data_IF_908783858432
#
_entry.id   IF_908783858432
#
_cell.length_a   1.000
_cell.length_b   1.000
_cell.length_c   1.000
_cell.angle_alpha   90.00
_cell.angle_beta   90.00
_cell.angle_gamma   90.00
#
_symmetry.space_group_name_H-M   'P 1'
#
loop_
_entity.id
_entity.type
_entity.pdbx_description
1 polymer ?
#
# COMPACT_ATOMS: atom_id res chain seq x y z
N UNK A 1 36.90 38.99 -29.67
CA UNK A 1 38.04 39.86 -28.92
C UNK A 1 37.45 40.08 -27.49
N UNK A 2 37.43 39.02 -26.33
CA UNK A 2 38.11 39.62 -25.32
C UNK A 2 37.58 38.48 -24.38
N UNK A 3 38.92 37.28 -24.24
CA UNK A 3 38.80 36.87 -23.09
C UNK A 3 39.63 37.50 -21.93
N UNK A 4 40.18 37.48 -20.91
CA UNK A 4 40.30 36.29 -19.40
C UNK A 4 39.63 36.35 -17.92
N UNK A 5 39.57 35.50 -17.39
CA UNK A 5 40.33 35.33 -16.28
C UNK A 5 39.67 34.47 -15.02
N UNK A 6 40.07 33.16 -14.74
CA UNK A 6 40.23 32.51 -13.54
C UNK A 6 40.80 32.77 -12.57
N UNK A 7 40.41 32.55 -11.64
CA UNK A 7 41.41 32.64 -10.58
C UNK A 7 41.07 30.92 -9.93
N UNK A 8 42.08 29.99 -9.88
CA UNK A 8 42.91 29.20 -9.24
C UNK A 8 42.52 28.42 -7.76
N UNK A 9 41.88 26.99 -7.65
CA UNK A 9 41.98 26.79 -6.83
C UNK A 9 43.38 26.10 -5.87
N UNK A 10 43.19 26.39 -4.27
CA UNK A 10 44.24 25.60 -3.62
C UNK A 10 43.36 24.27 -2.97
N UNK A 11 43.94 23.17 -2.54
CA UNK A 11 43.40 22.17 -1.77
C UNK A 11 44.23 22.49 -0.55
N UNK A 12 42.89 22.14 0.17
CA UNK A 12 43.34 22.20 2.37
C UNK A 12 43.31 20.57 2.51
N UNK A 13 44.24 19.98 2.62
CA UNK A 13 44.63 18.78 3.36
C UNK A 13 44.86 19.16 4.84
N UNK A 14 43.33 18.66 5.83
CA UNK A 14 43.85 18.49 6.63
C UNK A 14 43.71 17.30 7.46
N UNK A 15 44.51 16.89 8.15
CA UNK A 15 45.64 15.32 8.62
C UNK A 15 44.92 15.13 9.72
N UNK A 16 44.53 13.90 10.27
CA UNK A 16 43.47 13.44 11.34
C UNK A 16 45.15 12.59 12.63
N UNK A 17 44.81 12.96 13.60
CA UNK A 17 46.12 12.00 14.04
C UNK A 17 45.32 10.75 14.67
N UNK A 18 45.78 9.79 14.91
CA UNK A 18 45.84 8.83 15.99
C UNK A 18 45.64 8.43 17.31
N UNK A 19 44.50 7.74 17.64
CA UNK A 19 45.01 7.42 19.21
C UNK A 19 44.64 5.97 19.54
N UNK A 20 45.10 5.48 19.91
CA UNK A 20 46.19 4.34 20.40
C UNK A 20 45.03 3.49 21.64
N UNK A 21 45.39 2.36 21.48
CA UNK A 21 44.37 0.70 22.37
C UNK A 21 44.98 1.79 23.53
N UNK A 22 44.06 0.82 25.03
CA UNK A 22 44.41 0.28 26.14
C UNK A 22 43.23 -0.19 26.17
N UNK A 23 43.62 -1.66 26.23
CA UNK A 23 42.74 -2.82 27.21
C UNK A 23 43.17 -2.91 28.37
N UNK A 24 42.25 -3.25 29.00
CA UNK A 24 42.48 -4.26 30.62
C UNK A 24 40.93 -4.39 30.88
N UNK A 25 41.28 -6.02 31.39
CA UNK A 25 40.42 -6.90 31.23
C UNK A 25 39.96 -7.02 33.07
N UNK A 26 38.98 -7.01 33.95
CA UNK A 26 39.25 -7.21 35.04
C UNK A 26 38.23 -8.84 35.34
N UNK A 27 38.54 -9.70 35.91
CA UNK A 27 37.65 -10.74 36.30
C UNK A 27 37.41 -10.19 37.62
N UNK A 28 36.08 -10.67 38.09
CA UNK A 28 35.33 -10.64 38.97
C UNK A 28 34.63 -11.53 39.32
N UNK A 29 35.04 -12.68 40.61
CA UNK A 29 34.65 -13.57 41.57
C UNK A 29 33.71 -14.15 41.70
N UNK A 30 33.02 -15.36 41.29
CA UNK A 30 31.41 -15.80 42.08
C UNK A 30 31.93 -15.94 43.73
N UNK A 31 31.21 -15.35 44.32
CA UNK A 31 30.68 -15.62 45.59
C UNK A 31 29.47 -16.16 45.79
N UNK A 32 29.44 -17.82 46.13
CA UNK A 32 27.76 -18.28 46.55
C UNK A 32 27.76 -18.20 47.91
N UNK A 33 26.60 -17.43 48.05
CA UNK A 33 26.02 -17.71 49.49
C UNK A 33 24.81 -18.97 49.78
N UNK A 34 25.11 -20.15 50.65
CA UNK A 34 23.90 -20.82 50.80
C UNK A 34 23.27 -19.91 51.78
N UNK A 35 22.12 -19.84 52.02
CA UNK A 35 21.28 -19.69 52.87
C UNK A 35 19.94 -21.17 53.48
N UNK A 36 20.09 -21.49 54.29
CA UNK A 36 18.85 -22.65 54.60
C UNK A 36 18.06 -21.95 55.74
N UNK A 37 16.62 -22.29 55.40
CA UNK A 37 15.50 -21.60 56.49
C UNK A 37 14.14 -21.56 56.16
N UNK A 38 13.72 -22.05 56.46
CA UNK A 38 12.42 -22.77 57.14
C UNK A 38 11.28 -22.81 56.58
N UNK A 39 10.71 -23.70 56.00
CA UNK A 39 9.00 -24.01 55.28
C UNK A 39 8.27 -23.42 56.49
N UNK A 40 7.29 -22.15 56.61
CA UNK A 40 6.29 -22.24 56.69
C UNK A 40 5.13 -22.55 56.00
N UNK A 41 4.32 -23.15 55.95
CA UNK A 41 3.18 -23.49 55.09
C UNK A 41 1.92 -22.64 55.61
N UNK A 42 1.73 -21.59 55.06
CA UNK A 42 0.54 -20.73 54.76
C UNK A 42 -0.69 -21.36 53.84
N UNK A 43 -1.56 -22.25 54.17
CA UNK A 43 -2.56 -22.60 53.20
C UNK A 43 -3.20 -20.94 52.66
N UNK A 44 -3.10 -20.58 51.66
CA UNK A 44 -4.64 -19.77 50.77
C UNK A 44 -5.28 -20.41 49.93
N UNK A 45 -6.21 -20.46 50.01
CA UNK A 45 -7.77 -20.85 49.02
C UNK A 45 -7.20 -20.54 47.40
N UNK A 46 -7.34 -21.39 46.41
CA UNK A 46 -7.04 -21.10 45.37
C UNK A 46 -7.90 -20.34 44.34
N UNK A 47 -7.29 -19.15 44.05
CA UNK A 47 -7.83 -18.46 43.08
C UNK A 47 -7.40 -19.65 41.78
N UNK A 48 -8.86 -20.01 41.13
CA UNK A 48 -8.61 -20.25 39.96
C UNK A 48 -8.32 -19.15 38.95
N UNK A 49 -6.93 -19.10 38.42
CA UNK A 49 -6.95 -17.79 37.41
C UNK A 49 -7.61 -18.67 36.29
N UNK A 50 -8.62 -18.42 35.65
CA UNK A 50 -9.05 -18.71 34.35
C UNK A 50 -8.02 -17.71 33.57
N UNK A 51 -7.22 -18.69 33.01
CA UNK A 51 -6.75 -18.00 31.54
C UNK A 51 -7.51 -17.79 30.70
N UNK A 52 -8.00 -16.69 30.73
CA UNK A 52 -9.06 -16.41 29.29
C UNK A 52 -8.12 -17.06 28.14
N UNK A 53 -7.88 -17.74 27.30
CA UNK A 53 -7.75 -18.25 26.07
C UNK A 53 -8.72 -17.53 25.42
N UNK A 54 -8.35 -16.38 24.67
CA UNK A 54 -8.84 -15.52 23.82
C UNK A 54 -9.00 -16.77 22.24
N UNK A 55 -10.51 -17.27 22.18
CA UNK A 55 -10.38 -18.15 21.22
C UNK A 55 -10.61 -17.29 20.43
N UNK A 56 -9.46 -16.81 19.34
CA UNK A 56 -9.81 -16.38 18.40
C UNK A 56 -11.13 -16.85 17.47
N UNK A 57 -12.05 -16.33 17.22
CA UNK A 57 -13.59 -16.26 16.17
C UNK A 57 -13.24 -17.76 15.56
N UNK A 58 -13.82 -18.81 14.90
CA UNK A 58 -13.77 -19.44 13.89
C UNK A 58 -13.30 -19.05 12.81
N UNK A 59 -12.61 -18.99 12.43
CA UNK A 59 -12.24 -19.00 10.65
C UNK A 59 -13.38 -19.53 9.58
N UNK A 60 -14.45 -18.47 9.35
CA UNK A 60 -15.50 -19.03 8.68
C UNK A 60 -16.95 -18.66 9.15
N UNK A 61 -17.27 -17.89 8.92
CA UNK A 61 -18.78 -17.39 9.24
C UNK A 61 -19.33 -16.00 8.93
N UNK A 62 -18.51 -15.00 8.46
CA UNK A 62 -18.81 -13.58 7.90
C UNK A 62 -18.73 -13.86 6.60
N UNK A 63 -20.19 -14.05 5.72
CA UNK A 63 -21.36 -13.94 4.45
C UNK A 63 -20.83 -12.69 3.93
N UNK A 64 -20.54 -11.44 4.64
CA UNK A 64 -20.69 -9.65 4.41
C UNK A 64 -19.66 -9.27 4.75
N UNK A 65 -18.59 -9.66 4.17
CA UNK A 65 -17.11 -8.82 4.32
C UNK A 65 -17.12 -7.42 3.96
N UNK A 66 -18.01 -6.53 3.50
CA UNK A 66 -17.70 -5.34 3.07
C UNK A 66 -18.54 -4.51 4.29
N UNK A 67 -19.66 -5.60 5.24
CA UNK A 67 -19.79 -5.07 6.73
C UNK A 67 -19.04 -4.85 7.74
N UNK A 68 -17.58 -5.77 7.74
CA UNK A 68 -16.55 -5.44 8.57
C UNK A 68 -15.33 -4.72 8.30
N UNK A 69 -15.72 -4.13 6.84
CA UNK A 69 -14.56 -3.17 6.63
C UNK A 69 -14.43 -1.74 7.05
N UNK A 70 -13.49 -1.43 7.56
CA UNK A 70 -13.78 -0.06 8.71
C UNK A 70 -12.92 1.01 8.09
N UNK A 71 -13.62 2.01 7.74
CA UNK A 71 -12.94 3.28 7.37
C UNK A 71 -11.68 3.73 8.39
N UNK A 72 -12.00 3.41 9.83
CA UNK A 72 -10.96 3.79 10.85
C UNK A 72 -9.55 3.18 10.45
N UNK A 73 -9.89 1.73 10.28
CA UNK A 73 -8.62 1.48 10.33
C UNK A 73 -7.96 1.76 8.67
N UNK A 74 -8.39 2.08 7.84
CA UNK A 74 -7.87 2.26 6.58
C UNK A 74 -7.30 3.77 6.88
N UNK A 75 -8.13 4.46 7.82
CA UNK A 75 -7.62 5.59 7.57
C UNK A 75 -6.31 5.66 8.55
N UNK A 76 -5.90 4.90 9.33
CA UNK A 76 -4.80 4.53 10.60
C UNK A 76 -3.61 4.31 9.73
N UNK A 77 -4.38 3.50 8.39
CA UNK A 77 -3.34 2.79 7.91
C UNK A 77 -2.73 4.27 7.20
N UNK A 78 -2.95 5.10 6.54
CA UNK A 78 -3.28 6.62 5.25
C UNK A 78 -2.23 7.19 6.71
N UNK A 79 -2.46 7.41 8.11
CA UNK A 79 -1.98 8.09 8.42
C UNK A 79 -0.33 8.18 9.11
N UNK A 80 -0.99 6.49 9.03
CA UNK A 80 0.77 6.02 9.20
C UNK A 80 2.37 5.73 8.31
N UNK A 81 1.57 5.84 7.08
CA UNK A 81 2.56 6.27 5.75
C UNK A 81 2.41 7.65 5.77
N UNK A 82 1.77 8.38 6.03
CA UNK A 82 1.82 10.01 6.23
C UNK A 82 2.80 10.96 7.29
N UNK A 83 3.28 10.32 8.19
CA UNK A 83 3.99 10.02 9.59
C UNK A 83 5.52 9.54 8.80
N UNK A 84 4.99 8.84 8.16
CA UNK A 84 6.65 8.40 7.64
C UNK A 84 7.43 9.72 6.25
N UNK A 85 6.31 10.00 6.28
CA UNK A 85 6.95 11.58 5.09
C UNK A 85 6.73 11.38 3.48
N UNK A 86 7.12 11.98 3.19
CA UNK A 86 6.85 11.96 1.46
C UNK A 86 7.69 11.23 0.71
N UNK A 87 7.11 10.18 0.43
CA UNK A 87 8.12 8.82 -0.30
C UNK A 87 7.84 9.02 -1.82
N UNK A 88 8.74 9.23 -2.49
CA UNK A 88 9.30 9.34 -4.06
C UNK A 88 10.15 7.83 -3.86
N UNK A 89 9.63 7.82 -5.34
CA UNK A 89 10.78 6.58 -5.32
C UNK A 89 12.45 6.36 -5.06
N UNK A 90 12.88 5.76 -4.44
CA UNK A 90 14.36 5.77 -4.28
C UNK A 90 15.02 6.85 -3.00
N UNK A 91 13.67 7.04 -2.06
CA UNK A 91 14.10 7.98 -0.83
C UNK A 91 14.09 6.49 0.64
N UNK A 92 14.57 7.02 1.80
CA UNK A 92 14.63 6.21 2.50
C UNK A 92 12.84 6.24 3.04
N UNK A 93 12.14 6.81 3.12
CA UNK A 93 10.87 7.18 3.54
C UNK A 93 9.97 6.45 2.57
N UNK A 94 10.33 5.57 1.24
CA UNK A 94 9.35 4.84 0.73
C UNK A 94 9.60 3.38 1.22
N UNK A 95 11.26 2.95 1.16
CA UNK A 95 11.44 2.16 2.11
C UNK A 95 10.80 1.97 3.50
N UNK A 96 10.64 2.84 4.39
CA UNK A 96 10.06 2.21 5.35
C UNK A 96 8.46 2.23 5.29
N UNK A 97 8.31 2.69 4.38
CA UNK A 97 6.35 2.64 3.84
C UNK A 97 6.54 0.83 3.11
N UNK A 98 7.37 0.52 2.22
CA UNK A 98 7.18 -0.83 1.73
C UNK A 98 7.71 -1.71 3.34
N UNK A 99 8.31 -1.45 4.04
CA UNK A 99 8.56 -2.42 5.59
C UNK A 99 7.57 -2.31 5.69
N UNK A 100 6.50 -1.03 6.59
CA UNK A 100 5.50 -1.02 6.60
C UNK A 100 3.95 -2.04 6.18
N UNK A 101 3.98 -1.43 4.97
CA UNK A 101 2.73 -2.64 3.98
C UNK A 101 3.35 -3.63 4.04
N UNK A 102 4.66 -4.35 3.96
CA UNK A 102 4.39 -5.83 3.69
C UNK A 102 4.59 -6.68 4.91
N UNK A 103 4.87 -5.81 6.37
CA UNK A 103 4.82 -6.39 7.62
C UNK A 103 3.00 -6.55 7.98
N UNK A 104 2.35 -5.39 7.53
CA UNK A 104 0.58 -5.58 7.89
C UNK A 104 0.26 -6.44 7.03
N UNK A 105 0.70 -6.72 5.64
CA UNK A 105 0.15 -7.61 4.58
C UNK A 105 0.39 -9.22 5.64
N UNK A 106 1.55 -9.43 5.65
CA UNK A 106 1.84 -10.69 6.90
C UNK A 106 0.95 -10.79 7.83
N UNK A 107 0.90 -9.82 8.57
CA UNK A 107 -0.27 -10.41 10.18
C UNK A 107 -1.05 -9.98 9.15
N UNK A 108 -1.96 -10.22 8.87
CA UNK A 108 -2.81 -10.56 7.43
C UNK A 108 -3.14 -11.92 7.26
N UNK A 109 -1.65 -12.29 7.14
CA UNK A 109 -1.40 -13.89 6.01
C UNK A 109 -1.21 -13.83 5.17
N UNK A 110 -0.90 -12.99 4.25
CA UNK A 110 -0.62 -12.68 2.60
C UNK A 110 0.82 -13.14 2.70
N UNK A 111 1.23 -13.25 1.95
CA UNK A 111 2.84 -13.63 1.50
C UNK A 111 2.85 -12.37 0.34
N UNK A 112 4.23 -11.66 0.57
CA UNK A 112 4.39 -10.23 -0.11
C UNK A 112 5.85 -10.65 -1.07
N UNK A 113 6.02 -10.87 -2.42
CA UNK A 113 6.75 -10.74 -2.96
C UNK A 113 7.30 -9.33 -3.78
N UNK A 114 8.72 -8.75 -3.26
CA UNK A 114 9.01 -7.43 -4.03
C UNK A 114 9.35 -7.67 -5.32
N UNK A 115 8.75 -7.09 -6.15
CA UNK A 115 9.26 -6.73 -7.65
C UNK A 115 9.77 -5.54 -8.05
N UNK A 116 11.46 -5.84 -7.73
CA UNK A 116 12.26 -4.94 -7.85
C UNK A 116 12.78 -4.63 -9.73
N UNK A 117 13.14 -3.62 -9.78
CA UNK A 117 13.55 -2.99 -11.16
C UNK A 117 13.76 -1.99 -11.25
N UNK A 118 14.77 -1.70 -12.25
CA UNK A 118 15.58 -0.09 -12.63
C UNK A 118 14.93 0.14 -14.00
N UNK A 119 14.27 1.82 -14.32
CA UNK A 119 14.38 2.37 -15.30
C UNK A 119 14.76 3.88 -15.31
N UNK A 120 15.02 4.65 -16.49
CA UNK A 120 15.56 5.41 -16.99
C UNK A 120 14.54 6.71 -16.66
N UNK A 121 14.70 7.65 -15.68
CA UNK A 121 13.56 8.79 -15.56
C UNK A 121 14.07 10.27 -15.77
N UNK A 122 13.09 11.14 -16.21
CA UNK A 122 14.07 12.32 -16.52
C UNK A 122 15.00 12.71 -15.20
N UNK A 123 15.02 12.30 -14.05
CA UNK A 123 15.61 12.07 -12.76
C UNK A 123 17.06 11.43 -12.78
N UNK A 124 17.20 10.69 -13.87
CA UNK A 124 18.53 9.33 -14.49
C UNK A 124 17.83 8.25 -13.81
N UNK A 125 18.38 6.99 -13.49
CA UNK A 125 17.97 5.80 -13.51
C UNK A 125 17.49 5.64 -11.98
N UNK A 126 16.61 5.24 -11.37
CA UNK A 126 16.16 4.83 -10.43
C UNK A 126 15.13 3.53 -10.02
N UNK A 127 15.52 2.91 -9.31
CA UNK A 127 15.06 1.88 -8.76
C UNK A 127 13.25 1.74 -7.94
N UNK A 128 12.79 0.95 -8.32
CA UNK A 128 11.53 0.88 -8.23
C UNK A 128 11.28 -0.36 -7.47
N UNK A 129 9.76 -0.66 -6.77
CA UNK A 129 9.92 -1.90 -6.40
C UNK A 129 8.34 -1.75 -6.01
N UNK A 130 7.09 -2.87 -6.84
CA UNK A 130 5.83 -3.24 -6.60
C UNK A 130 6.27 -4.44 -5.49
N UNK A 131 5.23 -4.38 -4.58
CA UNK A 131 4.75 -4.93 -3.80
C UNK A 131 3.98 -5.93 -4.25
N UNK A 132 3.71 -6.92 -4.41
CA UNK A 132 2.58 -8.17 -5.01
C UNK A 132 2.78 -9.23 -3.94
N UNK A 133 1.57 -9.15 -3.37
CA UNK A 133 0.71 -10.10 -2.57
C UNK A 133 -0.27 -10.86 -2.54
N UNK A 134 -0.05 -12.33 -2.25
CA UNK A 134 -0.90 -13.19 -2.89
C UNK A 134 -1.29 -14.14 -1.14
N UNK A 135 -2.41 -15.03 -1.35
CA UNK A 135 -3.18 -15.23 0.00
C UNK A 135 -2.57 -16.91 0.04
N UNK A 136 -1.96 -17.35 0.84
CA UNK A 136 -1.69 -18.44 1.13
C UNK A 136 -2.29 -19.33 0.95
N UNK A 137 -1.71 -21.14 0.21
CA UNK A 137 -2.26 -22.20 0.44
C UNK A 137 -3.21 -22.47 -0.66
N UNK A 138 -3.28 -22.06 -1.87
CA UNK A 138 -3.64 -22.96 -3.18
C UNK A 138 -2.33 -23.19 -4.30
N UNK A 139 -3.18 -24.18 -4.79
CA UNK A 139 -2.19 -24.71 -6.08
C UNK A 139 -2.95 -23.82 -6.80
N UNK A 140 -3.99 -22.72 -7.23
CA UNK A 140 -4.84 -22.20 -7.99
C UNK A 140 -4.09 -20.75 -7.87
N UNK A 141 -3.67 -19.84 -9.31
CA UNK A 141 -3.30 -18.90 -9.40
C UNK A 141 -4.12 -18.29 -9.47
N UNK A 142 -3.88 -16.69 -8.35
CA UNK A 142 -4.59 -15.94 -8.07
C UNK A 142 -5.42 -15.51 -9.76
N UNK A 143 -6.61 -14.89 -9.71
CA UNK A 143 -7.33 -14.12 -11.24
C UNK A 143 -7.89 -13.05 -11.44
N UNK A 144 -7.93 -12.50 -9.69
CA UNK A 144 -8.14 -11.06 -9.86
C UNK A 144 -7.30 -10.05 -9.35
N UNK A 145 -7.26 -9.02 -9.88
CA UNK A 145 -5.94 -7.71 -9.15
C UNK A 145 -7.12 -6.81 -8.71
N UNK A 146 -6.28 -6.52 -7.27
CA UNK A 146 -6.71 -5.04 -7.04
C UNK A 146 -5.82 -4.51 -6.42
N UNK A 147 -5.52 -3.16 -7.19
CA UNK A 147 -4.28 -2.32 -7.13
C UNK A 147 -4.43 -1.23 -6.61
N UNK A 148 -3.20 -0.07 -6.15
CA UNK A 148 -3.40 0.82 -5.44
C UNK A 148 -1.80 1.52 -5.77
N UNK A 149 -1.39 2.77 -6.40
CA UNK A 149 -0.03 2.76 -6.14
C UNK A 149 0.49 3.43 -4.64
N UNK A 150 1.25 3.54 -4.18
CA UNK A 150 2.30 4.01 -2.73
C UNK A 150 3.22 4.99 -2.99
N UNK A 151 3.66 5.55 -3.30
CA UNK A 151 4.64 6.75 -3.32
C UNK A 151 3.92 8.05 -3.69
N UNK A 152 5.04 8.92 -3.97
CA UNK A 152 4.07 10.04 -3.57
C UNK A 152 4.78 11.01 -4.82
N UNK A 153 4.59 12.20 -5.55
CA UNK A 153 4.96 12.31 -6.43
C UNK A 153 6.22 13.66 -5.87
N UNK A 154 6.92 14.04 -6.61
CA UNK A 154 8.43 14.61 -6.05
C UNK A 154 8.32 16.43 -6.04
N UNK A 155 8.28 16.90 -5.58
CA UNK A 155 8.18 18.81 -5.85
C UNK A 155 9.03 18.97 -5.08
N UNK A 156 9.99 19.77 -6.06
CA UNK A 156 11.65 20.71 -5.35
C UNK A 156 11.65 21.17 -4.49
N UNK A 157 10.21 21.75 -4.43
CA UNK A 157 9.77 23.34 -3.62
C UNK A 157 9.23 22.87 -2.30
N UNK A 158 8.14 21.96 -2.29
CA UNK A 158 7.25 21.75 -1.37
C UNK A 158 6.98 20.61 -0.81
N UNK A 159 6.97 20.53 0.54
CA UNK A 159 7.00 18.91 0.99
C UNK A 159 4.85 18.63 0.54
N UNK A 160 5.11 17.34 -0.05
CA UNK A 160 3.90 16.43 -0.99
C UNK A 160 4.13 15.56 0.36
N UNK A 161 3.01 15.05 1.16
CA UNK A 161 2.79 13.54 2.07
C UNK A 161 1.57 12.60 0.70
N UNK A 162 0.68 13.20 -0.16
CA UNK A 162 -0.04 12.43 -0.62
C UNK A 162 -0.98 11.54 0.42
N UNK A 163 -1.38 12.08 1.29
CA UNK A 163 -2.59 11.62 1.93
C UNK A 163 -3.82 11.13 1.20
N UNK A 164 -4.27 11.77 0.22
CA UNK A 164 -5.04 10.66 -0.85
C UNK A 164 -4.46 10.32 -1.71
N UNK A 165 -3.62 10.93 -2.65
CA UNK A 165 -3.28 10.07 -3.41
C UNK A 165 -1.98 9.30 -3.15
N UNK A 166 -1.91 8.59 -3.64
CA UNK A 166 -1.48 7.01 -3.30
C UNK A 166 -1.48 6.27 -1.91
N UNK A 167 -2.03 7.59 -0.96
CA UNK A 167 -1.84 7.28 0.66
C UNK A 167 -3.51 6.37 1.01
N UNK A 168 -4.45 7.24 0.36
CA UNK A 168 -6.03 6.73 1.02
C UNK A 168 -6.23 5.27 0.06
N UNK A 169 -5.98 4.95 -1.35
CA UNK A 169 -6.20 3.59 -1.44
C UNK A 169 -5.33 2.58 -1.35
N UNK A 170 -3.79 3.30 -1.18
CA UNK A 170 -3.44 1.84 -0.14
C UNK A 170 -4.13 1.68 0.95
N UNK A 171 -4.34 2.60 1.88
CA UNK A 171 -4.97 2.37 3.06
C UNK A 171 -6.11 1.38 2.99
N UNK A 172 -7.03 1.85 1.72
CA UNK A 172 -8.54 0.70 1.42
C UNK A 172 -7.68 -0.55 1.28
N UNK A 173 -6.50 0.04 0.11
CA UNK A 173 -6.22 -1.85 -0.07
C UNK A 173 -5.66 -2.84 1.03
N UNK A 174 -4.71 -2.20 2.23
CA UNK A 174 -4.53 -3.11 3.51
C UNK A 174 -5.60 -3.35 4.34
N UNK A 175 -6.67 -2.31 4.39
CA UNK A 175 -7.94 -2.97 4.72
C UNK A 175 -8.83 -4.31 4.31
N UNK A 176 -8.92 -3.72 3.03
CA UNK A 176 -8.99 -5.36 2.13
C UNK A 176 -8.26 -6.22 2.30
N UNK A 177 -7.12 -5.84 2.37
CA UNK A 177 -6.32 -7.38 2.71
C UNK A 177 -7.01 -7.76 4.07
N UNK A 178 -6.96 -7.23 4.92
CA UNK A 178 -7.64 -7.99 6.23
C UNK A 178 -8.71 -7.99 6.12
N UNK A 179 -10.04 -8.03 5.81
CA UNK A 179 -11.41 -8.49 5.35
C UNK A 179 -11.53 -9.43 4.30
N UNK A 180 -10.36 -9.62 3.22
CA UNK A 180 -10.65 -10.86 2.66
C UNK A 180 -9.91 -12.03 3.02
N UNK A 181 -9.19 -11.69 4.32
CA UNK A 181 -8.42 -12.77 5.11
C UNK A 181 -9.25 -13.32 5.85
N UNK A 182 -10.42 -13.07 6.19
CA UNK A 182 -11.48 -13.59 6.68
C UNK A 182 -12.02 -14.91 6.11
N UNK A 183 -12.09 -14.45 4.38
CA UNK A 183 -12.44 -15.36 3.54
C UNK A 183 -11.20 -15.97 2.88
N UNK A 184 -10.92 -17.04 3.09
CA UNK A 184 -9.40 -17.68 2.77
C UNK A 184 -9.80 -18.20 1.02
N UNK A 185 -11.04 -18.66 0.72
CA UNK A 185 -11.68 -18.85 -0.56
C UNK A 185 -12.05 -17.91 -1.42
N UNK A 186 -11.78 -16.54 -1.39
CA UNK A 186 -12.12 -15.45 -1.78
C UNK A 186 -10.73 -14.60 -2.11
N UNK A 187 -9.69 -14.61 -0.78
CA UNK A 187 -8.48 -13.96 -0.69
C UNK A 187 -7.37 -14.55 -2.00
N UNK A 188 -7.97 -16.34 -1.59
CA UNK A 188 -6.70 -16.89 -2.86
C UNK A 188 -6.89 -16.37 -4.23
N UNK A 189 -8.20 -16.08 -4.59
CA UNK A 189 -8.35 -15.89 -5.78
C UNK A 189 -7.92 -14.34 -6.12
N UNK A 190 -7.79 -13.58 -5.18
CA UNK A 190 -7.70 -12.04 -5.61
C UNK A 190 -5.78 -12.22 -5.51
N UNK A 191 -4.83 -11.25 -6.04
CA UNK A 191 -3.84 -10.37 -5.78
C UNK A 191 -3.55 -9.25 -5.81
N UNK A 192 -2.99 -8.92 -4.96
CA UNK A 192 -3.13 -7.12 -4.11
C UNK A 192 -2.14 -6.55 -4.70
N UNK A 193 -1.90 -5.87 -5.72
CA UNK A 193 -0.46 -5.18 -6.12
C UNK A 193 -0.60 -3.74 -5.50
N UNK A 194 0.51 -2.79 -5.16
CA UNK A 194 1.35 -1.98 -4.48
C UNK A 194 2.40 -1.30 -5.70
N UNK A 195 1.64 -0.75 -6.43
CA UNK A 195 2.83 0.00 -7.55
C UNK A 195 3.48 1.05 -6.79
N UNK A 196 5.09 0.83 -7.20
CA UNK A 196 5.42 2.19 -7.08
C UNK A 196 6.05 2.91 -8.56
N UNK A 197 6.48 4.08 -8.17
CA UNK A 197 6.48 5.26 -9.50
C UNK A 197 5.36 5.28 -10.13
N UNK A 198 3.77 5.03 -9.83
CA UNK A 198 3.05 6.14 -10.40
C UNK A 198 3.37 7.70 -10.94
N UNK A 199 3.60 8.22 -9.88
CA UNK A 199 4.17 9.77 -10.13
C UNK A 199 4.85 9.86 -11.53
N UNK A 200 4.60 10.58 -12.31
CA UNK A 200 5.30 11.68 -13.28
C UNK A 200 6.24 12.70 -12.90
N UNK A 201 7.53 12.61 -12.84
CA UNK A 201 8.46 13.30 -12.53
C UNK A 201 8.10 14.43 -13.17
N UNK A 202 7.86 14.52 -14.21
CA UNK A 202 7.88 16.03 -15.02
C UNK A 202 5.89 15.81 -15.19
N UNK A 203 5.94 15.18 -16.71
CA UNK A 203 4.59 14.68 -17.06
C UNK A 203 4.48 13.72 -17.32
N UNK A 204 3.57 13.14 -17.43
CA UNK A 204 2.91 11.88 -17.71
C UNK A 204 3.05 11.83 -19.47
N UNK A 205 3.80 10.28 -19.55
CA UNK A 205 4.19 10.42 -21.07
C UNK A 205 4.45 8.55 -20.64
N UNK A 206 4.81 8.20 -22.27
CA UNK A 206 5.35 6.64 -22.53
C UNK A 206 6.23 6.85 -21.87
N UNK A 207 7.32 7.58 -21.44
CA UNK A 207 8.57 7.05 -20.43
C UNK A 207 8.50 7.75 -18.98
N UNK A 208 7.58 8.34 -18.99
CA UNK A 208 7.81 9.51 -17.00
C UNK A 208 6.04 9.16 -16.51
N UNK A 209 5.89 8.44 -15.43
CA UNK A 209 4.95 8.31 -15.02
C UNK A 209 4.65 6.39 -14.91
N UNK A 210 3.79 5.82 -14.19
CA UNK A 210 3.52 4.73 -14.20
C UNK A 210 4.57 3.28 -14.83
N UNK A 211 5.64 3.85 -13.90
CA UNK A 211 6.76 2.76 -14.13
C UNK A 211 6.58 1.51 -13.89
N UNK A 212 5.76 1.61 -12.50
CA UNK A 212 5.45 0.22 -11.15
C UNK A 212 4.44 -0.70 -12.54
N UNK A 213 3.19 0.01 -13.09
CA UNK A 213 2.17 -0.83 -13.14
C UNK A 213 2.69 -1.01 -15.25
N UNK A 214 3.46 -0.31 -15.99
CA UNK A 214 4.06 -0.93 -16.68
C UNK A 214 5.03 -1.99 -16.54
N UNK A 215 6.18 -2.34 -15.69
CA UNK A 215 6.64 -2.95 -15.83
C UNK A 215 5.95 -4.20 -15.58
N UNK A 216 5.09 -4.43 -14.56
CA UNK A 216 4.45 -5.34 -13.78
C UNK A 216 3.27 -6.01 -15.16
N UNK A 217 2.58 -5.30 -15.94
CA UNK A 217 2.24 -5.59 -17.26
C UNK A 217 2.95 -6.21 -18.21
N UNK A 218 3.87 -5.19 -18.57
CA UNK A 218 5.16 -5.75 -19.23
C UNK A 218 5.43 -7.62 -18.82
N UNK A 219 5.75 -8.10 -17.79
CA UNK A 219 6.04 -9.14 -16.95
C UNK A 219 5.50 -10.58 -16.93
N UNK A 220 3.91 -9.81 -16.91
CA UNK A 220 2.69 -11.06 -16.87
C UNK A 220 2.75 -10.88 -18.79
N UNK A 221 2.55 -9.88 -19.31
CA UNK A 221 2.38 -10.39 -20.94
C UNK A 221 4.13 -11.38 -21.76
N UNK A 222 5.08 -10.92 -20.84
CA UNK A 222 6.28 -11.79 -21.18
C UNK A 222 6.21 -13.48 -20.66
N UNK A 223 5.75 -13.46 -19.59
CA UNK A 223 5.23 -14.92 -19.11
C UNK A 223 3.99 -15.84 -19.42
N UNK A 224 3.36 -14.61 -20.24
CA UNK A 224 2.18 -15.48 -21.01
C UNK A 224 1.30 -15.34 -20.27
N UNK A 225 1.03 -14.57 -18.54
CA UNK A 225 0.52 -14.67 -17.44
C UNK A 225 -1.03 -13.94 -17.73
N UNK A 226 -1.21 -13.06 -18.68
CA UNK A 226 -2.24 -12.25 -18.76
C UNK A 226 -3.55 -12.54 -19.16
N UNK A 227 -3.61 -13.77 -19.59
CA UNK A 227 -4.64 -14.80 -19.47
C UNK A 227 -5.71 -15.18 -18.07
N UNK A 228 -4.60 -15.48 -17.39
CA UNK A 228 -5.21 -15.58 -15.65
C UNK A 228 -5.54 -14.74 -14.92
N UNK A 229 -5.68 -13.69 -15.47
CA UNK A 229 -6.66 -12.57 -14.59
C UNK A 229 -7.52 -12.09 -15.56
N UNK A 230 -9.01 -12.41 -15.33
CA UNK A 230 -10.24 -12.08 -15.80
C UNK A 230 -10.51 -10.58 -15.46
N UNK A 231 -9.72 -9.32 -14.68
CA UNK A 231 -9.78 -8.64 -14.48
C UNK A 231 -9.33 -7.94 -13.51
N UNK A 232 -9.40 -6.47 -12.98
CA UNK A 232 -8.66 -5.81 -11.99
C UNK A 232 -9.32 -4.44 -11.77
N UNK A 233 -9.49 -4.00 -10.57
CA UNK A 233 -9.64 -2.65 -9.76
C UNK A 233 -8.37 -1.79 -9.61
N UNK A 234 -8.21 -0.96 -9.84
CA UNK A 234 -7.50 0.15 -9.67
C UNK A 234 -8.62 1.39 -8.25
N UNK A 235 -7.30 1.37 -7.63
CA UNK A 235 -7.95 2.45 -6.33
C UNK A 235 -6.99 3.69 -6.26
N UNK A 236 -7.46 5.19 -6.69
CA UNK A 236 -6.76 6.09 -6.78
C UNK A 236 -7.51 7.14 -5.87
N UNK A 237 -7.01 8.23 -5.15
CA UNK A 237 -7.48 9.24 -4.57
C UNK A 237 -9.07 8.83 -3.94
N UNK A 238 -9.18 8.02 -3.10
CA UNK A 238 -10.71 7.14 -2.73
C UNK A 238 -11.10 7.66 -1.23
N UNK A 239 -10.08 8.77 -1.04
CA UNK A 239 -10.29 9.68 0.59
C UNK A 239 -11.09 10.44 1.09
N UNK A 240 -10.89 11.79 -0.01
CA UNK A 240 -11.63 12.98 -0.04
C UNK A 240 -13.06 12.69 0.60
N UNK A 241 -13.10 13.99 1.99
CA UNK A 241 -14.57 14.41 2.64
C UNK A 241 -15.46 14.49 2.02
N UNK A 242 -15.23 15.50 0.38
CA UNK A 242 -16.37 15.24 -0.53
C UNK A 242 -16.18 14.42 -1.67
N UNK A 243 -16.57 12.77 -1.10
CA UNK A 243 -16.21 11.57 -1.89
C UNK A 243 -17.09 11.49 -3.41
N UNK A 244 -16.57 11.99 -4.34
CA UNK A 244 -16.93 11.50 -5.66
C UNK A 244 -16.30 10.64 -6.76
N UNK A 245 -16.25 9.48 -6.60
CA UNK A 245 -15.99 8.52 -7.66
C UNK A 245 -16.01 8.17 -8.68
N UNK A 246 -15.23 8.92 -9.59
CA UNK A 246 -15.59 8.90 -11.22
C UNK A 246 -14.97 7.41 -11.78
N UNK A 247 -15.40 7.35 -12.99
CA UNK A 247 -15.13 5.68 -13.73
C UNK A 247 -14.80 6.70 -14.95
N UNK A 248 -13.33 6.07 -15.75
CA UNK A 248 -13.18 6.64 -16.97
C UNK A 248 -13.55 6.41 -18.00
N UNK A 249 -14.34 6.62 -18.94
CA UNK A 249 -14.81 6.41 -20.52
C UNK A 249 -14.65 4.81 -20.54
N UNK A 250 -13.18 4.65 -20.55
CA UNK A 250 -12.52 3.41 -21.13
C UNK A 250 -12.93 2.39 -20.19
N UNK A 251 -13.67 2.75 -18.99
CA UNK A 251 -13.61 1.44 -18.28
C UNK A 251 -14.85 0.18 -18.68
N UNK A 252 -14.32 -0.82 -18.40
CA UNK A 252 -14.93 -2.16 -19.13
C UNK A 252 -16.32 -2.05 -18.44
N UNK A 253 -17.27 -1.89 -19.42
CA UNK A 253 -18.57 -1.71 -19.11
C UNK A 253 -19.39 -2.75 -18.34
N UNK A 254 -18.92 -3.88 -18.30
CA UNK A 254 -19.63 -5.00 -17.41
C UNK A 254 -19.22 -4.91 -16.05
N UNK A 255 -18.05 -4.30 -16.03
CA UNK A 255 -17.41 -3.98 -14.64
C UNK A 255 -18.27 -2.77 -14.40
N UNK A 256 -18.23 -1.92 -14.94
CA UNK A 256 -18.55 -0.39 -14.69
C UNK A 256 -19.98 -0.33 -13.75
N UNK A 257 -20.99 -1.59 -14.56
CA UNK A 257 -22.19 -2.07 -14.37
C UNK A 257 -22.64 -2.10 -13.05
N UNK A 258 -21.77 -3.41 -12.81
CA UNK A 258 -21.29 -4.38 -11.53
C UNK A 258 -20.93 -3.47 -10.23
N UNK A 259 -20.03 -2.38 -10.42
CA UNK A 259 -19.54 -1.46 -9.56
C UNK A 259 -21.01 -0.57 -9.01
N UNK A 260 -21.37 0.12 -10.24
CA UNK A 260 -22.70 0.37 -10.02
C UNK A 260 -23.92 -0.42 -9.15
N UNK A 261 -23.75 -1.23 -8.97
CA UNK A 261 -24.74 -2.34 -8.90
C UNK A 261 -24.30 -2.63 -6.82
N UNK A 262 -22.99 -3.06 -7.03
CA UNK A 262 -22.71 -3.28 -5.60
C UNK A 262 -22.74 -1.57 -4.88
N UNK A 263 -22.39 -0.78 -5.64
CA UNK A 263 -22.90 0.23 -4.60
C UNK A 263 -24.39 0.33 -4.36
N UNK A 264 -25.29 0.48 -4.95
CA UNK A 264 -26.38 0.60 -5.02
C UNK A 264 -27.05 -0.58 -3.86
N UNK A 265 -26.61 -2.00 -3.88
CA UNK A 265 -26.51 -2.87 -2.90
C UNK A 265 -26.36 -2.73 -1.27
N UNK A 266 -25.15 -1.70 -1.12
CA UNK A 266 -24.78 -1.20 0.08
C UNK A 266 -25.30 0.16 0.07
N UNK A 267 -26.44 0.85 -0.10
CA UNK A 267 -26.55 2.41 -0.28
C UNK A 267 -25.82 3.37 -0.68
N UNK A 268 -24.55 3.24 -1.29
CA UNK A 268 -23.71 4.25 -1.55
C UNK A 268 -23.36 5.14 -2.78
N UNK A 269 -24.40 4.18 -3.66
CA UNK A 269 -24.61 4.82 -5.36
C UNK A 269 -24.69 6.40 -5.67
N UNK A 270 -24.81 6.83 -4.44
CA UNK A 270 -24.60 8.56 -5.24
C UNK A 270 -23.55 9.14 -5.24
N UNK A 271 -22.29 8.10 -4.39
CA UNK A 271 -21.19 8.77 -4.73
C UNK A 271 -20.35 8.40 -5.92
N UNK A 272 -20.84 7.59 -6.65
CA UNK A 272 -20.61 7.06 -7.88
C UNK A 272 -20.49 7.61 -9.14
N UNK A 273 -20.35 8.00 -10.21
CA UNK A 273 -20.58 8.66 -11.41
C UNK A 273 -19.42 7.92 -12.69
N UNK A 274 -19.58 8.55 -13.50
CA UNK A 274 -18.50 8.78 -14.78
C UNK A 274 -17.89 9.80 -14.66
N UNK A 275 -16.38 9.18 -15.14
CA UNK A 275 -16.03 11.09 -15.68
C UNK A 275 -16.46 10.97 -17.12
N UNK A 276 -15.92 12.07 -17.61
CA UNK A 276 -16.26 12.58 -19.22
C UNK A 276 -14.75 13.13 -19.78
N UNK A 277 -13.92 12.88 -18.75
CA UNK A 277 -12.40 12.60 -20.30
C UNK A 277 -11.35 11.30 -19.81
N UNK A 278 -10.52 11.10 -20.78
CA UNK A 278 -9.96 10.19 -20.22
C UNK A 278 -8.66 10.56 -19.09
N UNK A 279 -8.42 9.34 -18.29
CA UNK A 279 -7.66 9.51 -17.04
C UNK A 279 -6.69 8.40 -17.38
N UNK A 280 -5.19 8.74 -17.53
CA UNK A 280 -3.95 8.48 -17.48
C UNK A 280 -3.61 7.69 -16.37
N UNK A 281 -3.70 6.17 -15.65
CA UNK A 281 -3.20 5.89 -14.25
C UNK A 281 -3.03 4.42 -14.29
N UNK A 282 -2.31 3.73 -13.76
CA UNK A 282 -2.16 2.50 -13.31
C UNK A 282 -3.21 1.45 -14.44
N UNK A 283 -4.40 1.45 -14.52
CA UNK A 283 -4.67 0.60 -15.03
C UNK A 283 -4.84 0.63 -16.52
N UNK A 284 -4.37 1.37 -16.93
CA UNK A 284 -3.66 1.81 -18.60
C UNK A 284 -2.82 0.88 -19.10
N UNK A 285 -1.69 0.74 -18.93
CA UNK A 285 -1.28 -0.61 -18.86
C UNK A 285 -1.52 -1.82 -18.10
N UNK A 286 -2.82 -2.04 -17.92
CA UNK A 286 -2.91 -3.29 -17.77
C UNK A 286 -4.33 -3.91 -18.66
N UNK A 287 -5.08 -2.50 -19.20
CA UNK A 287 -5.63 -2.56 -20.07
C UNK A 287 -4.87 -2.66 -21.18
N UNK A 288 -3.91 -2.43 -21.62
CA UNK A 288 -3.25 -2.56 -23.01
C UNK A 288 -2.12 -3.87 -23.23
N UNK A 289 -2.28 -5.03 -22.14
CA UNK A 289 -1.97 -5.89 -22.58
C UNK A 289 -2.81 -6.61 -22.29
N UNK A 290 -4.04 -6.51 -22.34
CA UNK A 290 -5.62 -7.68 -22.79
C UNK A 290 -6.18 -7.88 -20.89
N UNK A 291 -5.82 -7.40 -20.37
CA UNK A 291 -6.44 -7.52 -18.69
C UNK A 291 -7.32 -6.29 -18.34
N UNK A 292 -8.67 -6.42 -18.08
CA UNK A 292 -9.89 -5.72 -18.18
C UNK A 292 -9.93 -5.09 -16.71
N UNK A 293 -9.21 -3.62 -16.43
CA UNK A 293 -9.14 -3.00 -15.48
C UNK A 293 -9.89 -1.82 -15.32
N UNK A 294 -10.56 -1.44 -13.98
CA UNK A 294 -11.47 -0.98 -13.92
C UNK A 294 -10.50 0.35 -13.22
N UNK A 295 -10.69 1.52 -13.08
CA UNK A 295 -9.83 2.40 -12.38
C UNK A 295 -11.32 3.42 -11.84
N UNK A 296 -10.83 3.15 -10.35
CA UNK A 296 -12.12 3.75 -9.26
C UNK A 296 -11.26 5.07 -8.57
N UNK A 297 -11.52 6.19 -9.25
CA UNK A 297 -10.56 7.57 -8.60
C UNK A 297 -11.68 9.12 -8.41
N UNK A 298 -11.65 9.16 -7.39
CA UNK A 298 -11.93 10.82 -7.21
C UNK A 298 -10.75 11.83 -7.82
N UNK A 299 -11.55 12.10 -8.91
CA UNK A 299 -10.37 12.97 -9.88
C UNK A 299 -11.12 14.68 -9.75
N UNK A 300 -12.23 14.84 -8.56
CA UNK A 300 -12.47 16.11 -8.23
C UNK A 300 -11.68 16.69 -6.87
N UNK A 301 -10.78 15.88 -6.91
CA UNK A 301 -9.99 16.21 -5.15
C UNK A 301 -9.73 17.45 -5.83
N UNK A 302 -9.99 18.93 -4.87
CA UNK A 302 -8.86 19.90 -4.70
C UNK A 302 -7.78 20.12 -4.56
N UNK A 303 -7.09 19.46 -3.88
CA UNK A 303 -5.89 19.54 -3.03
C UNK A 303 -4.73 18.60 -3.30
N UNK A 304 -5.29 17.99 -4.99
CA UNK A 304 -4.89 17.00 -6.01
C UNK A 304 -3.18 18.03 -6.06
N UNK A 305 -2.32 17.42 -6.12
CA UNK A 305 -0.92 17.67 -6.33
C UNK A 305 -0.68 18.97 -5.92
N UNK A 306 -1.04 19.37 -4.17
CA UNK A 306 -0.68 20.18 -3.75
C UNK A 306 -0.07 20.03 -2.24
N UNK A 307 0.52 20.82 -1.41
CA UNK A 307 1.17 20.61 0.02
C UNK A 307 -0.24 19.80 0.58
N UNK A 308 -1.29 20.76 0.55
CA UNK A 308 -2.86 20.56 1.18
C UNK A 308 -3.15 19.16 1.24
N UNK A 309 -2.33 18.39 0.25
CA UNK A 309 -3.11 16.57 0.31
C UNK A 309 -2.61 15.95 1.47
N UNK A 310 -3.48 16.31 2.71
CA UNK A 310 -2.88 15.94 4.37
C UNK A 310 -3.99 15.18 4.84
N UNK A 311 -4.23 14.57 5.90
CA UNK A 311 -5.01 13.73 6.34
C UNK A 311 -6.18 14.26 6.92
N UNK A 312 -6.32 15.49 6.97
CA UNK A 312 -7.68 16.44 7.62
C UNK A 312 -8.60 16.59 6.46
N UNK A 313 -8.02 16.34 4.98
CA UNK A 313 -8.98 16.35 3.84
C UNK A 313 -9.00 14.92 3.78
N UNK A 314 -8.97 14.14 4.75
CA UNK A 314 -10.23 12.59 4.39
C UNK A 314 -10.70 12.18 4.83
N UNK A 315 -11.58 11.44 4.88
CA UNK A 315 -12.71 11.06 6.03
C UNK A 315 -12.93 9.69 6.23
N UNK A 316 -12.90 8.78 7.28
CA UNK A 316 -13.05 7.37 7.44
C UNK A 316 -14.64 7.34 7.03
N UNK A 317 -15.54 7.97 6.75
CA UNK A 317 -16.21 7.32 6.24
C UNK A 317 -16.36 7.20 4.16
N UNK A 318 -15.56 8.03 3.72
CA UNK A 318 -15.45 8.06 2.67
C UNK A 318 -14.74 7.19 2.07
N UNK A 319 -13.35 6.39 2.85
CA UNK A 319 -12.97 5.06 2.89
C UNK A 319 -13.50 3.95 3.15
N UNK A 320 -14.60 4.16 3.98
CA UNK A 320 -15.63 3.17 4.60
C UNK A 320 -16.51 3.04 3.19
N UNK A 321 -16.88 4.10 2.39
CA UNK A 321 -17.57 3.94 1.59
C UNK A 321 -17.32 2.83 0.20
N UNK A 322 -16.17 3.68 0.16
CA UNK A 322 -15.47 2.80 -1.02
C UNK A 322 -14.95 1.29 -1.04
N UNK A 323 -14.40 1.12 0.67
CA UNK A 323 -14.23 -0.14 0.72
C UNK A 323 -14.87 -1.05 0.85
N UNK A 324 -16.43 -1.03 1.32
CA UNK A 324 -17.48 -1.28 1.18
C UNK A 324 -18.16 -1.98 0.19
N UNK A 325 -17.89 -0.97 -0.74
CA UNK A 325 -18.62 -1.49 -2.33
C UNK A 325 -17.84 -2.30 -3.31
N UNK A 326 -16.23 -1.89 -2.78
CA UNK A 326 -15.03 -2.88 -3.24
C UNK A 326 -15.21 -4.35 -2.79
N UNK A 327 -15.45 -4.39 -1.57
CA UNK A 327 -15.56 -5.89 -0.63
C UNK A 327 -16.43 -6.01 -1.49
N UNK A 328 -17.73 -5.87 -1.38
CA UNK A 328 -19.26 -6.45 -2.27
C UNK A 328 -19.19 -7.02 -3.49
N UNK A 329 -18.20 -6.52 -4.17
CA UNK A 329 -18.18 -6.43 -5.43
C UNK A 329 -16.69 -7.76 -5.81
N UNK A 330 -16.38 -7.58 -5.05
CA UNK A 330 -15.26 -9.15 -4.68
C UNK A 330 -16.00 -9.74 -4.54
N UNK A 331 -17.01 -9.88 -3.59
CA UNK A 331 -17.66 -11.09 -2.71
C UNK A 331 -18.13 -11.30 -3.29
N UNK A 332 -19.19 -10.79 -3.98
CA UNK A 332 -20.50 -11.60 -4.80
C UNK A 332 -20.30 -11.09 -6.30
N UNK A 333 -19.73 -10.91 -6.24
CA UNK A 333 -19.21 -11.03 -7.82
C UNK A 333 -18.18 -11.48 -8.97
N UNK A 334 -17.08 -10.59 -8.41
CA UNK A 334 -15.51 -10.93 -9.26
C UNK A 334 -15.06 -11.90 -8.76
N UNK A 335 -15.15 -12.32 -7.34
CA UNK A 335 -14.56 -13.65 -6.70
C UNK A 335 -15.11 -15.17 -6.80
N UNK A 336 -16.37 -15.07 -7.20
CA UNK A 336 -17.20 -16.04 -7.15
C UNK A 336 -17.32 -17.31 -7.87
#
# INVERSE_FOLDING_TARGET
>A
MWEPGGPRAMPIVATLPPFCHRTRGARSTVAALRFAGLLLAFGLPGACDRVQTLTQPPLGSQEKIWEDFSGEKALAHVQAMVDLGPRPPGTEAIEKTRTYLTKQLELFGWTVARQAFTDDTPRGKIEFVNLVATFAGTDRAPSFLVCSHYDTKTFDTARFVGANDGGSSTGVLLELARVLAQRPDLARKAELVFFDGEEAYEVFSETDGLYGSRYFAKQLAAEAKTKQFRGGILLDMVGDRSLTITLPPDSPAEMARDIFASAEAVNFRKHFTYFDRDITDDHTPLNAVGIPTIDLIDFDFAAWHTPEDTIDKLSAESLRTVGAVVSYYLSEMALK
#
